data_IF_287898412996
#
_entry.id   IF_287898412996
#
_cell.length_a   1.000
_cell.length_b   1.000
_cell.length_c   1.000
_cell.angle_alpha   90.00
_cell.angle_beta   90.00
_cell.angle_gamma   90.00
#
_symmetry.space_group_name_H-M   'P 1'
#
loop_
_entity.id
_entity.type
_entity.pdbx_description
1 polymer ?
#
# COMPACT_ATOMS: atom_id res chain seq x y z
N UNK A 1 -18.35 -13.07 -8.60
CA UNK A 1 -17.65 -13.12 -9.40
C UNK A 1 -16.16 -12.62 -8.20
N UNK A 2 -15.62 -13.66 -8.17
CA UNK A 2 -14.46 -14.26 -7.24
C UNK A 2 -13.48 -13.12 -7.55
N UNK A 3 -13.07 -11.74 -6.04
CA UNK A 3 -11.99 -11.09 -6.17
C UNK A 3 -10.45 -12.28 -6.01
N UNK A 4 -9.86 -11.96 -7.52
CA UNK A 4 -8.53 -12.79 -7.39
C UNK A 4 -8.18 -12.28 -5.98
N UNK A 5 -7.72 -12.98 -4.92
CA UNK A 5 -6.65 -12.47 -3.98
C UNK A 5 -4.83 -12.43 -4.32
N UNK A 6 -4.94 -10.80 -4.57
CA UNK A 6 -3.55 -10.67 -4.68
C UNK A 6 -2.57 -10.99 -3.73
N UNK A 7 -1.64 -11.92 -3.39
CA UNK A 7 -1.06 -12.20 -2.74
C UNK A 7 0.21 -11.50 -2.20
N UNK A 8 0.81 -10.56 -3.42
CA UNK A 8 1.85 -9.50 -3.68
C UNK A 8 1.46 -8.36 -4.50
N UNK A 9 1.77 -7.05 -3.99
CA UNK A 9 1.92 -6.45 -4.93
C UNK A 9 3.47 -5.50 -5.80
N UNK A 10 3.38 -5.82 -6.79
CA UNK A 10 4.67 -5.74 -7.92
C UNK A 10 4.75 -4.42 -8.36
N UNK A 11 5.85 -4.20 -7.74
CA UNK A 11 6.74 -2.89 -8.56
C UNK A 11 6.65 -2.67 -10.59
N UNK A 12 5.95 -1.66 -10.56
CA UNK A 12 5.35 -1.42 -12.20
C UNK A 12 4.34 -2.17 -12.72
N UNK A 13 3.76 -2.57 -11.90
CA UNK A 13 2.29 -3.07 -12.39
C UNK A 13 1.24 -1.82 -11.84
N UNK A 14 0.17 -2.29 -12.82
CA UNK A 14 -0.88 -2.00 -12.59
C UNK A 14 -2.25 -2.74 -11.47
N UNK A 15 -2.95 -2.07 -10.75
CA UNK A 15 -4.01 -2.88 -9.70
C UNK A 15 -4.93 -1.92 -9.69
N UNK A 16 -6.13 -2.87 -9.52
CA UNK A 16 -7.07 -2.14 -9.43
C UNK A 16 -6.92 -1.72 -8.13
N UNK A 17 -7.95 -0.30 -7.13
CA UNK A 17 -8.42 0.04 -6.01
C UNK A 17 -9.14 -1.39 -5.04
N UNK A 18 -9.89 -2.04 -5.69
CA UNK A 18 -10.52 -2.99 -5.21
C UNK A 18 -9.22 -4.07 -4.57
N UNK A 19 -9.05 -4.70 -6.06
CA UNK A 19 -7.38 -5.54 -5.29
C UNK A 19 -6.21 -5.11 -4.40
N UNK A 20 -5.80 -3.95 -4.53
CA UNK A 20 -5.09 -3.40 -3.21
C UNK A 20 -5.54 -3.19 -1.97
N UNK A 21 -6.95 -2.58 -1.90
CA UNK A 21 -7.83 -3.02 -0.76
C UNK A 21 -8.12 -4.07 0.15
N UNK A 22 -8.56 -5.33 -0.61
CA UNK A 22 -8.29 -6.55 -0.47
C UNK A 22 -7.08 -7.38 -0.27
N UNK A 23 -5.58 -6.77 -0.57
CA UNK A 23 -4.46 -7.09 -0.41
C UNK A 23 -3.87 -6.42 1.17
N UNK A 24 -4.55 -5.54 1.30
CA UNK A 24 -4.13 -4.27 2.64
C UNK A 24 -5.24 -5.19 4.01
N UNK A 25 -6.47 -5.66 3.72
CA UNK A 25 -6.84 -6.44 4.31
C UNK A 25 -6.39 -7.28 5.07
N UNK A 26 -5.61 -8.06 3.58
CA UNK A 26 -5.20 -9.30 4.23
C UNK A 26 -3.88 -9.56 4.83
N UNK A 27 -3.02 -7.94 4.80
CA UNK A 27 -1.46 -8.03 5.12
C UNK A 27 -0.96 -7.35 5.58
N UNK A 28 -0.83 -7.03 6.68
CA UNK A 28 0.06 -6.01 7.86
C UNK A 28 0.81 -5.14 6.72
N UNK A 29 0.55 -4.42 6.07
CA UNK A 29 1.45 -3.55 5.48
C UNK A 29 0.95 -2.21 5.44
N UNK A 30 1.38 -0.81 4.95
CA UNK A 30 1.46 0.09 4.60
C UNK A 30 1.27 0.80 3.02
N UNK A 31 0.53 1.22 2.68
CA UNK A 31 0.33 1.63 1.67
C UNK A 31 0.24 3.32 1.21
N UNK A 32 0.85 4.01 0.40
CA UNK A 32 0.96 5.37 0.49
C UNK A 32 0.79 5.66 -1.18
N UNK A 33 -0.50 6.32 -0.97
CA UNK A 33 -0.95 7.01 -2.30
C UNK A 33 -0.83 8.61 -2.52
N UNK A 34 -0.44 8.71 -4.07
CA UNK A 34 -0.18 10.19 -4.19
C UNK A 34 -2.03 11.00 -4.50
N UNK A 35 -2.78 9.86 -4.50
CA UNK A 35 -3.95 10.20 -4.63
C UNK A 35 -5.18 10.41 -3.18
N UNK A 36 -3.89 10.71 -2.26
CA UNK A 36 -4.59 10.86 -0.27
C UNK A 36 -5.39 9.88 -0.04
N UNK A 37 -6.25 10.05 0.55
CA UNK A 37 -7.80 9.22 1.05
C UNK A 37 -8.46 9.10 -0.26
N UNK A 38 -8.42 9.00 -1.46
CA UNK A 38 -9.31 8.45 -2.56
C UNK A 38 -8.78 7.09 -3.08
N UNK A 39 -7.77 6.55 -2.29
CA UNK A 39 -7.52 5.55 -2.49
C UNK A 39 -8.35 4.64 -3.35
N UNK A 40 -9.55 4.48 -2.16
CA UNK A 40 -10.52 3.16 -1.97
C UNK A 40 -12.12 3.86 -2.38
N UNK A 41 -11.63 4.95 -3.01
CA UNK A 41 -13.30 5.80 -2.71
C UNK A 41 -14.18 4.81 -4.23
N UNK A 42 -13.31 4.79 -5.20
CA UNK A 42 -13.93 4.25 -6.50
C UNK A 42 -13.11 2.51 -7.00
N UNK A 43 -13.58 1.58 -7.16
CA UNK A 43 -13.15 0.18 -6.98
C UNK A 43 -12.45 0.08 -8.00
N UNK A 44 -12.61 0.61 -9.25
CA UNK A 44 -12.26 -0.04 -10.69
C UNK A 44 -11.44 1.20 -10.64
N UNK A 45 -11.03 2.01 -10.14
CA UNK A 45 -9.82 2.93 -10.28
C UNK A 45 -8.39 1.87 -10.34
N UNK A 46 -7.42 2.21 -11.57
CA UNK A 46 -6.53 1.76 -11.66
C UNK A 46 -4.96 2.35 -10.64
N UNK A 47 -4.18 1.79 -10.42
CA UNK A 47 -3.44 2.21 -9.60
C UNK A 47 -1.99 1.34 -10.00
N UNK A 48 -1.08 2.79 -10.39
CA UNK A 48 0.23 1.63 -10.44
C UNK A 48 1.70 1.52 -8.97
N UNK A 49 2.43 0.30 -8.76
CA UNK A 49 2.96 -0.03 -7.71
C UNK A 49 4.49 1.12 -8.48
N UNK A 50 4.79 2.26 -7.67
CA UNK A 50 6.31 2.57 -8.11
C UNK A 50 6.82 1.92 -7.12
N UNK A 51 6.74 1.83 -6.11
CA UNK A 51 7.82 1.15 -4.86
C UNK A 51 7.27 0.58 -3.97
N UNK A 52 8.15 -0.44 -3.53
CA UNK A 52 8.37 -1.52 -2.62
C UNK A 52 9.50 -1.68 -1.83
N UNK A 53 9.44 -1.15 -0.28
CA UNK A 53 9.90 -0.71 0.87
C UNK A 53 9.85 -2.27 2.15
N UNK A 54 11.04 -2.67 2.62
CA UNK A 54 10.86 -3.93 3.84
C UNK A 54 10.49 -3.16 5.04
N UNK A 55 10.16 -1.88 4.98
CA UNK A 55 9.96 -0.85 5.83
C UNK A 55 10.24 0.86 6.25
N UNK A 56 10.06 1.34 7.14
CA UNK A 56 10.46 2.31 7.04
C UNK A 56 10.55 3.29 8.74
N UNK A 57 11.40 4.26 8.76
CA UNK A 57 11.24 5.04 10.01
C UNK A 57 10.02 5.94 10.24
N UNK A 58 9.71 5.83 11.70
CA UNK A 58 8.89 6.30 12.06
C UNK A 58 9.32 7.59 13.33
N UNK A 59 8.22 8.34 13.61
CA UNK A 59 9.03 9.34 14.94
C UNK A 59 8.24 8.56 15.89
N UNK A 60 8.98 7.79 17.04
CA UNK A 60 8.43 6.92 18.03
C UNK A 60 8.36 8.09 19.13
N UNK A 61 7.07 8.87 19.43
CA UNK A 61 6.97 9.63 20.81
C UNK A 61 7.32 8.89 22.18
N UNK A 62 7.25 7.52 22.60
CA UNK A 62 7.72 6.77 23.35
C UNK A 62 9.43 6.76 23.36
N UNK A 63 10.01 6.70 22.47
CA UNK A 63 11.65 6.59 22.22
C UNK A 63 12.02 8.18 22.39
N UNK A 64 10.99 9.36 22.01
CA UNK A 64 11.30 10.61 21.78
C UNK A 64 12.43 10.63 20.53
N UNK A 65 12.21 9.53 19.53
CA UNK A 65 13.46 9.58 18.32
C UNK A 65 12.93 8.98 17.18
N UNK A 66 13.76 8.31 16.72
CA UNK A 66 13.53 7.67 15.27
C UNK A 66 14.08 6.25 15.62
N UNK A 67 12.03 5.18 15.33
CA UNK A 67 12.66 3.75 14.79
C UNK A 67 12.21 3.29 13.57
N UNK A 68 13.10 2.16 13.41
CA UNK A 68 12.83 1.15 12.17
C UNK A 68 11.69 0.78 12.06
N UNK A 69 10.38 0.68 11.30
CA UNK A 69 8.97 0.09 11.67
C UNK A 69 9.31 -0.97 10.80
N UNK A 70 9.32 -2.53 10.83
CA UNK A 70 9.74 -3.66 9.98
C UNK A 70 8.21 -3.96 9.38
N UNK A 71 7.69 -3.00 8.33
CA UNK A 71 6.33 -3.63 8.05
C UNK A 71 6.49 -2.63 6.45
N UNK A 72 6.05 -4.03 5.61
CA UNK A 72 6.47 -3.70 3.88
C UNK A 72 5.41 -2.49 3.46
N UNK A 73 6.34 -1.56 2.98
CA UNK A 73 5.44 -0.62 2.29
C UNK A 73 5.24 -0.02 0.72
N UNK A 74 4.11 -0.14 0.14
CA UNK A 74 3.73 0.49 -0.67
C UNK A 74 3.90 1.50 -1.55
N UNK A 75 4.48 2.10 -2.81
CA UNK A 75 3.59 3.56 -2.92
C UNK A 75 3.14 3.06 -4.48
N UNK A 76 2.28 3.68 -3.71
CA UNK A 76 1.16 3.53 -5.61
C UNK A 76 0.72 5.06 -6.59
N UNK A 77 0.74 4.75 -7.54
CA UNK A 77 0.58 6.04 -8.35
C UNK A 77 -0.60 6.18 -9.01
N UNK A 78 -1.88 7.14 -9.12
CA UNK A 78 -3.10 6.81 -9.72
C UNK A 78 -2.33 6.84 -10.99
N UNK A 79 -2.94 6.36 -12.30
CA UNK A 79 -2.95 5.83 -13.64
C UNK A 79 -3.52 7.03 -14.41
#
# INVERSE_FOLDING_TARGET
MGSQSVSELTAGTNYKASEIDSFVENNHVTVVSNNENQLFTEPDREYKVVYKFGGYFDHSEELGGKEFVEKPTYVVEKV
#
